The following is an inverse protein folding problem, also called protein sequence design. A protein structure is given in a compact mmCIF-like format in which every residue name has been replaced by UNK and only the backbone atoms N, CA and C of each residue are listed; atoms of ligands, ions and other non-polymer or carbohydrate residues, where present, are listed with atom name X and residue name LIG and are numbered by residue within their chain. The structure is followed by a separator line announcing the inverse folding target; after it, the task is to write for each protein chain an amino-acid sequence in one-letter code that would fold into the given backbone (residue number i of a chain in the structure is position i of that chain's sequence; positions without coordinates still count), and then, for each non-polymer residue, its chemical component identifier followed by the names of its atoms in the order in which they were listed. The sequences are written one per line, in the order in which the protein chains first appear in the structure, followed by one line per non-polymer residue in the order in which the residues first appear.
data_IF_063292348599
#
_entry.id   IF_063292348599
#
_cell.length_a   1.000
_cell.length_b   1.000
_cell.length_c   1.000
_cell.angle_alpha   90.00
_cell.angle_beta   90.00
_cell.angle_gamma   90.00
#
_symmetry.space_group_name_H-M   'P 1'
#
loop_
_entity.id
_entity.type
_entity.pdbx_description
1 polymer ?
#
# COMPACT_ATOMS: atom_id res chain seq x y z
N UNK A 1 3.77 46.39 -0.10
CA UNK A 1 4.51 45.42 1.21
C UNK A 1 4.21 47.08 2.06
N UNK A 2 4.02 46.79 3.62
CA UNK A 2 4.08 47.69 4.23
C UNK A 2 5.15 48.66 4.43
N UNK A 3 5.24 50.21 4.57
CA UNK A 3 6.24 50.14 5.04
C UNK A 3 7.07 50.19 6.56
N UNK A 4 6.17 49.55 7.83
CA UNK A 4 6.54 49.41 8.50
C UNK A 4 7.01 47.67 8.25
N UNK A 5 6.62 47.09 7.73
CA UNK A 5 7.56 45.75 7.26
C UNK A 5 9.05 45.62 7.02
N UNK A 6 9.17 46.65 5.78
CA UNK A 6 10.23 46.89 5.79
C UNK A 6 11.39 47.83 6.47
N UNK A 7 10.75 48.58 7.51
CA UNK A 7 11.86 48.97 8.89
C UNK A 7 11.98 47.77 9.49
N UNK A 8 11.17 46.60 10.24
CA UNK A 8 11.01 45.47 10.55
C UNK A 8 12.18 44.41 9.88
N UNK A 9 12.04 44.56 8.48
CA UNK A 9 13.02 43.63 8.16
C UNK A 9 14.52 44.02 7.67
N UNK A 10 14.80 45.14 7.77
CA UNK A 10 15.96 46.18 8.14
C UNK A 10 16.67 45.92 9.29
N UNK A 11 15.82 45.99 10.54
CA UNK A 11 16.00 45.94 12.32
C UNK A 11 16.79 44.52 12.44
N UNK A 12 15.62 43.47 11.57
CA UNK A 12 16.23 42.08 11.89
C UNK A 12 17.45 41.26 11.36
N UNK A 13 17.65 42.29 9.90
CA UNK A 13 18.92 41.70 9.19
C UNK A 13 20.43 42.85 9.79
N UNK A 14 19.81 43.92 10.49
CA UNK A 14 21.21 44.29 11.54
C UNK A 14 21.77 43.60 13.03
N UNK A 15 20.32 43.25 13.19
CA UNK A 15 20.27 42.09 14.37
C UNK A 15 21.39 40.58 14.40
N UNK A 16 21.53 40.51 12.75
CA UNK A 16 22.02 39.10 12.68
C UNK A 16 21.55 38.19 12.85
N UNK A 17 19.90 38.09 12.55
CA UNK A 17 19.25 37.01 12.80
C UNK A 17 19.16 36.94 11.12
N UNK A 18 19.08 35.49 10.51
CA UNK A 18 18.84 35.03 9.55
C UNK A 18 17.25 35.32 9.01
N UNK A 19 16.76 36.00 8.39
CA UNK A 19 15.14 36.16 7.59
C UNK A 19 15.28 34.38 7.42
N UNK A 20 14.39 33.99 8.30
CA UNK A 20 13.50 32.61 8.36
C UNK A 20 13.05 32.65 6.59
N UNK A 21 13.47 32.18 5.57
CA UNK A 21 13.35 32.15 4.45
C UNK A 21 12.48 30.77 4.17
N UNK A 22 10.95 30.84 3.55
CA UNK A 22 10.31 30.08 4.01
C UNK A 22 10.79 28.96 3.72
N UNK A 23 11.21 27.72 3.86
CA UNK A 23 11.36 26.25 3.75
C UNK A 23 9.99 25.72 3.30
N UNK A 24 10.37 25.86 2.03
CA UNK A 24 9.07 24.52 1.53
C UNK A 24 9.55 23.52 1.76
N UNK A 25 8.91 22.95 2.88
CA UNK A 25 9.02 21.46 3.22
C UNK A 25 7.59 20.64 2.19
N UNK A 26 8.22 20.26 1.42
CA UNK A 26 7.62 19.10 0.57
C UNK A 26 7.00 17.97 1.48
N UNK A 27 5.59 17.94 1.83
CA UNK A 27 5.61 16.96 2.16
C UNK A 27 5.72 15.64 1.83
N UNK A 28 6.95 14.58 3.08
CA UNK A 28 6.88 13.45 2.56
C UNK A 28 6.59 12.32 2.11
N UNK A 29 4.93 12.36 1.91
CA UNK A 29 3.97 11.32 1.91
C UNK A 29 2.86 11.61 1.48
N UNK A 30 2.57 12.59 0.37
CA UNK A 30 1.05 12.43 -0.31
C UNK A 30 0.76 11.30 -0.77
N UNK A 31 0.05 10.56 -0.09
CA UNK A 31 -0.64 9.27 -0.83
C UNK A 31 -1.99 10.08 -1.20
N UNK A 32 -1.81 9.90 -2.78
CA UNK A 32 -3.29 10.59 -3.59
C UNK A 32 -4.29 10.04 -3.35
N UNK A 33 -4.33 8.74 -2.77
CA UNK A 33 -5.53 7.53 -1.99
C UNK A 33 -6.18 8.52 -1.04
N UNK A 34 -7.66 8.24 -1.35
CA UNK A 34 -8.71 9.20 -0.22
C UNK A 34 -8.88 7.96 0.51
N UNK A 35 -8.48 7.45 2.27
CA UNK A 35 -8.91 6.86 2.92
C UNK A 35 -10.26 6.84 3.57
N UNK A 36 -11.17 6.14 3.31
CA UNK A 36 -12.48 6.26 3.50
C UNK A 36 -12.66 5.46 5.24
N UNK A 37 -12.21 4.04 5.38
CA UNK A 37 -12.55 3.32 6.38
C UNK A 37 -11.53 2.65 6.45
N UNK A 38 -10.78 1.89 8.27
CA UNK A 38 -9.93 1.50 8.26
C UNK A 38 -8.30 1.43 7.37
N UNK A 39 -8.04 2.92 7.18
CA UNK A 39 -7.21 3.34 6.33
C UNK A 39 -7.15 2.57 4.54
N UNK A 40 -8.17 2.41 4.22
CA UNK A 40 -8.53 1.65 2.94
C UNK A 40 -8.87 2.66 2.35
N UNK A 41 -8.77 2.54 1.02
CA UNK A 41 -9.43 3.12 0.13
C UNK A 41 -10.79 2.54 -0.47
N UNK A 42 -11.43 3.21 -0.70
CA UNK A 42 -12.48 2.72 -1.33
C UNK A 42 -12.95 1.42 -2.28
N UNK A 43 -11.76 1.15 -3.13
CA UNK A 43 -11.45 0.12 -4.13
C UNK A 43 -10.99 -0.92 -3.11
N UNK A 44 -10.23 -0.81 -2.12
CA UNK A 44 -9.53 -1.73 -1.13
C UNK A 44 -10.96 -1.70 -0.13
N UNK A 45 -11.38 -1.13 -0.21
CA UNK A 45 -12.72 -1.84 0.76
C UNK A 45 -13.50 -3.15 -0.10
N UNK A 46 -13.66 -2.76 -0.81
CA UNK A 46 -14.64 -3.51 -2.26
C UNK A 46 -13.42 -4.51 -2.30
N UNK A 47 -12.70 -4.78 -2.60
CA UNK A 47 -11.88 -5.73 -2.25
C UNK A 47 -11.65 -6.83 -0.98
N UNK A 48 -11.63 -6.03 0.08
CA UNK A 48 -12.28 -6.90 1.06
C UNK A 48 -13.28 -7.62 1.15
N UNK A 49 -14.21 -6.67 1.45
CA UNK A 49 -16.18 -6.81 1.74
C UNK A 49 -16.46 -8.15 -0.08
N UNK A 50 -16.37 -7.62 -1.15
CA UNK A 50 -16.71 -8.50 -1.63
C UNK A 50 -16.54 -10.12 -2.05
N UNK A 51 -15.35 -10.39 -1.61
CA UNK A 51 -14.96 -11.85 -1.40
C UNK A 51 -15.31 -12.44 -0.03
N UNK A 52 -15.78 -11.71 0.78
CA UNK A 52 -16.26 -12.05 2.58
C UNK A 52 -17.32 -12.36 2.19
N UNK A 53 -18.11 -11.49 1.74
CA UNK A 53 -19.92 -11.82 1.48
C UNK A 53 -20.02 -12.32 0.94
N UNK A 54 -19.16 -12.87 -0.43
CA UNK A 54 -19.57 -13.97 -1.36
C UNK A 54 -19.11 -15.39 -0.79
N UNK A 55 -18.17 -15.33 0.16
CA UNK A 55 -17.70 -16.90 0.38
C UNK A 55 -18.78 -17.04 1.91
N UNK A 56 -19.29 -16.03 2.25
CA UNK A 56 -20.47 -16.40 3.26
C UNK A 56 -22.02 -16.49 2.63
N UNK A 57 -21.90 -15.70 2.05
CA UNK A 57 -23.22 -16.32 0.85
C UNK A 57 -23.37 -17.79 0.01
N UNK A 58 -21.69 -18.42 -0.16
CA UNK A 58 -22.00 -19.51 -0.67
C UNK A 58 -21.59 -20.58 0.29
N UNK A 59 -20.91 -20.41 1.60
CA UNK A 59 -20.83 -21.21 2.71
C UNK A 59 -21.94 -21.65 3.95
N UNK A 60 -23.25 -20.37 3.79
CA UNK A 60 -24.19 -20.42 4.12
C UNK A 60 -25.46 -21.26 2.81
N UNK A 61 -25.10 -21.16 2.22
CA UNK A 61 -26.03 -21.85 0.85
C UNK A 61 -25.91 -23.32 0.96
N UNK A 62 -24.22 -23.64 0.99
CA UNK A 62 -23.96 -25.35 1.43
C UNK A 62 -24.16 -25.88 2.59
N UNK A 63 -23.66 -25.56 3.44
CA UNK A 63 -24.28 -25.78 4.63
C UNK A 63 -26.07 -26.45 5.07
N UNK A 64 -26.98 -24.96 4.44
CA UNK A 64 -28.21 -25.00 4.42
C UNK A 64 -28.82 -26.32 3.40
N UNK A 65 -28.01 -25.94 2.32
CA UNK A 65 -28.36 -27.32 1.22
C UNK A 65 -27.64 -28.76 1.76
N UNK A 66 -26.72 -28.84 2.76
CA UNK A 66 -26.63 -30.03 3.62
C UNK A 66 -27.41 -30.12 4.44
N UNK A 67 -28.62 -29.61 5.02
CA UNK A 67 -29.27 -29.72 5.78
C UNK A 67 -28.72 -29.57 7.21
N UNK A 68 -27.44 -28.88 7.19
CA UNK A 68 -26.84 -28.76 8.64
C UNK A 68 -26.61 -27.50 9.27
N UNK A 69 -27.28 -26.91 8.85
CA UNK A 69 -27.30 -25.24 9.32
C UNK A 69 -28.63 -25.45 10.67
N UNK A 70 -27.69 -25.27 11.57
CA UNK A 70 -27.47 -25.30 12.68
C UNK A 70 -27.02 -23.64 13.55
N UNK A 71 -27.64 -23.45 14.82
CA UNK A 71 -26.68 -22.70 15.19
C UNK A 71 -25.65 -22.43 15.80
N UNK A 72 -24.58 -23.73 15.83
CA UNK A 72 -23.24 -23.89 16.08
C UNK A 72 -22.78 -23.67 14.88
N UNK A 73 -23.09 -24.88 13.82
CA UNK A 73 -22.50 -24.30 12.75
C UNK A 73 -22.46 -23.26 11.60
N UNK A 74 -23.40 -22.62 11.79
CA UNK A 74 -24.12 -20.92 11.27
C UNK A 74 -22.65 -20.57 11.82
N UNK A 75 -22.75 -20.12 13.19
CA UNK A 75 -21.51 -19.36 14.29
C UNK A 75 -20.14 -20.00 13.44
N UNK A 76 -19.99 -21.06 13.33
CA UNK A 76 -18.69 -21.34 12.79
C UNK A 76 -18.26 -20.99 11.61
N UNK A 77 -19.30 -21.01 10.46
CA UNK A 77 -19.09 -20.73 9.57
C UNK A 77 -18.66 -18.78 9.34
N UNK A 78 -19.81 -18.46 10.12
CA UNK A 78 -19.43 -17.11 10.32
C UNK A 78 -17.89 -16.67 10.80
N UNK A 79 -17.62 -17.37 12.13
CA UNK A 79 -15.77 -17.34 12.20
C UNK A 79 -15.00 -17.54 11.03
N UNK A 80 -15.38 -18.66 10.58
CA UNK A 80 -14.40 -18.98 9.50
C UNK A 80 -14.06 -17.68 8.23
N UNK A 81 -15.52 -17.48 8.03
CA UNK A 81 -15.75 -16.07 7.17
C UNK A 81 -14.78 -15.01 7.65
N UNK A 82 -15.08 -14.43 8.82
CA UNK A 82 -14.30 -13.81 10.05
C UNK A 82 -12.42 -13.07 9.41
N UNK A 83 -12.49 -14.79 9.74
CA UNK A 83 -10.66 -14.86 9.55
C UNK A 83 -10.39 -14.85 8.62
N UNK A 84 -11.34 -15.47 7.27
CA UNK A 84 -10.86 -14.99 5.88
C UNK A 84 -10.78 -13.31 5.47
N UNK A 85 -11.98 -12.84 6.02
CA UNK A 85 -11.83 -11.36 5.49
C UNK A 85 -11.06 -10.29 6.38
N UNK A 86 -10.44 -10.90 7.59
CA UNK A 86 -9.09 -10.19 8.46
C UNK A 86 -8.10 -10.38 7.94
N UNK A 87 -7.98 -11.88 7.06
CA UNK A 87 -6.37 -12.51 6.66
C UNK A 87 -6.21 -11.43 5.12
N UNK A 88 -7.40 -11.25 4.61
CA UNK A 88 -7.34 -10.22 3.06
C UNK A 88 -7.32 -8.76 3.55
N UNK A 89 -8.02 -8.02 4.91
CA UNK A 89 -7.71 -7.23 4.98
C UNK A 89 -6.11 -6.54 6.13
N UNK A 90 -5.41 -7.85 6.75
CA UNK A 90 -4.24 -7.91 6.89
C UNK A 90 -3.15 -7.93 6.07
N UNK A 91 -3.03 -8.32 5.16
CA UNK A 91 -2.39 -8.54 3.81
C UNK A 91 -2.51 -7.11 3.24
N UNK A 92 -3.49 -6.18 2.88
CA UNK A 92 -3.90 -4.66 2.22
C UNK A 92 -3.27 -3.67 3.52
N UNK A 93 -3.42 -3.76 4.72
CA UNK A 93 -2.65 -3.30 5.59
C UNK A 93 -1.48 -3.15 6.56
N UNK A 94 -0.83 -4.66 6.37
CA UNK A 94 0.41 -4.68 6.66
C UNK A 94 1.74 -4.10 6.34
N UNK A 95 2.12 -3.43 6.93
CA UNK A 95 3.35 -2.47 6.18
C UNK A 95 4.73 -3.65 6.67
N UNK A 96 5.58 -3.92 5.75
CA UNK A 96 6.88 -4.95 5.77
C UNK A 96 8.06 -3.96 6.41
N UNK A 97 8.17 -2.44 6.26
CA UNK A 97 9.13 -1.41 6.64
C UNK A 97 8.47 -0.41 7.34
N UNK A 98 8.80 -0.45 9.03
CA UNK A 98 7.83 0.24 9.65
C UNK A 98 8.22 2.23 9.78
N UNK A 99 9.22 2.39 9.23
CA UNK A 99 9.89 3.41 8.77
C UNK A 99 9.54 4.28 7.47
N UNK A 100 8.59 3.10 6.28
CA UNK A 100 8.14 3.97 5.45
C UNK A 100 6.44 3.33 5.46
N UNK A 101 5.99 4.75 5.70
CA UNK A 101 4.63 4.31 6.00
C UNK A 101 3.43 4.23 4.39
N UNK A 102 4.09 4.47 3.08
CA UNK A 102 3.63 4.40 1.79
C UNK A 102 4.10 3.32 1.36
N UNK A 103 4.75 2.27 1.99
CA UNK A 103 5.11 0.50 1.04
C UNK A 103 4.52 0.14 2.12
N UNK A 104 3.05 -1.15 1.04
CA UNK A 104 2.46 -1.74 1.65
C UNK A 104 2.81 -2.86 1.22
N UNK A 105 2.56 -4.44 1.96
CA UNK A 105 3.15 -5.84 1.82
C UNK A 105 2.47 -6.33 0.25
N UNK A 106 1.67 -5.59 -0.17
CA UNK A 106 1.31 -6.34 -1.39
C UNK A 106 2.63 -5.27 -2.67
N UNK A 107 2.62 -3.71 -2.62
CA UNK A 107 3.78 -3.53 -3.18
C UNK A 107 5.26 -4.17 -3.11
N UNK A 108 5.35 -4.55 -2.09
CA UNK A 108 6.85 -5.10 -1.57
C UNK A 108 6.76 -6.99 -2.55
N UNK A 109 5.68 -7.21 -2.13
CA UNK A 109 5.29 -8.92 -3.47
C UNK A 109 5.36 -8.66 -4.31
N UNK A 110 4.86 -7.59 -5.35
CA UNK A 110 5.03 -7.15 -6.57
C UNK A 110 6.66 -6.87 -7.22
N UNK A 111 7.07 -6.49 -6.54
CA UNK A 111 8.28 -5.95 -6.71
C UNK A 111 9.56 -6.76 -6.80
N UNK A 112 9.09 -7.58 -5.40
CA UNK A 112 9.79 -9.18 -5.64
C UNK A 112 9.68 -9.43 -6.78
N UNK A 113 8.56 -10.60 -7.32
CA UNK A 113 8.19 -10.89 -7.99
C UNK A 113 9.03 -9.96 -9.29
N UNK A 114 8.60 -8.71 -9.88
CA UNK A 114 9.27 -8.30 -10.48
C UNK A 114 10.66 -8.60 -10.96
N UNK A 115 11.35 -8.12 -9.82
CA UNK A 115 12.77 -8.31 -9.69
C UNK A 115 13.09 -9.90 -9.96
N UNK A 116 12.66 -10.64 -9.71
CA UNK A 116 12.81 -12.06 -10.02
C UNK A 116 12.55 -12.18 -11.60
N UNK A 117 11.79 -11.99 -12.06
CA UNK A 117 11.74 -11.90 -13.55
C UNK A 117 12.67 -11.49 -14.25
N UNK A 118 12.95 -10.11 -13.62
CA UNK A 118 14.34 -9.17 -14.28
C UNK A 118 15.17 -9.84 -14.33
N UNK A 119 15.97 -10.12 -13.16
CA UNK A 119 16.98 -11.09 -13.02
C UNK A 119 17.26 -11.99 -13.97
N UNK A 120 16.07 -12.85 -14.62
CA UNK A 120 16.36 -14.01 -15.71
C UNK A 120 16.27 -13.18 -16.83
N UNK A 121 16.17 -12.03 -17.19
CA UNK A 121 16.79 -11.02 -18.45
C UNK A 121 18.18 -10.82 -18.61
N UNK A 122 18.62 -10.74 -17.35
CA UNK A 122 20.12 -10.36 -17.42
C UNK A 122 21.05 -11.29 -17.02
N UNK A 123 20.29 -12.59 -17.02
CA UNK A 123 21.36 -14.00 -16.69
C UNK A 123 21.60 -14.50 -18.29
N UNK A 124 20.59 -14.00 -19.78
CA UNK A 124 20.81 -14.91 -20.66
C UNK A 124 22.63 -14.42 -21.21
N UNK A 125 23.18 -15.42 -20.45
CA UNK A 125 24.59 -15.74 -20.59
C UNK A 125 24.85 -15.27 -22.23
N UNK A 126 25.38 -14.11 -22.63
CA UNK A 126 25.53 -14.21 -24.57
C UNK A 126 25.33 -15.34 -25.10
N UNK A 127 24.93 -16.09 -25.98
CA UNK A 127 25.16 -17.44 -26.41
C UNK A 127 26.35 -16.85 -27.45
N UNK A 128 27.69 -17.36 -27.17
CA UNK A 128 28.51 -17.76 -28.05
C UNK A 128 28.53 -17.12 -29.50
N UNK A 129 28.80 -16.66 -30.34
CA UNK A 129 28.64 -16.19 -31.72
C UNK A 129 28.67 -15.14 -31.98
N UNK A 130 29.15 -14.08 -31.84
CA UNK A 130 29.49 -12.88 -32.46
C UNK A 130 31.12 -12.85 -32.68
N UNK A 131 31.17 -13.33 -34.14
CA UNK A 131 32.69 -13.45 -35.11
C UNK A 131 34.27 -12.92 -34.41
N UNK A 132 34.40 -14.15 -34.41
CA UNK A 132 35.93 -13.92 -34.41
C UNK A 132 36.03 -13.71 -36.63
N UNK A 133 36.44 -12.40 -36.47
CA UNK A 133 36.38 -11.68 -37.76
C UNK A 133 37.01 -10.69 -37.51
N UNK A 134 38.71 -11.13 -36.92
CA UNK A 134 39.80 -10.54 -37.58
C UNK A 134 40.65 -10.91 -37.88
N UNK A 135 40.56 -10.61 -39.02
CA UNK A 135 41.85 -10.39 -40.39
C UNK A 135 41.80 -9.51 -40.58
#
# INVERSE_FOLDING_TARGET
MSVEQQVKDVMLDMLGEEKKVKENIIPRNVDASYKIFLNLNGKELAIVFVPFLLFLAIAFGVTFLMGLLNLITGFMVFIVGLIFGLTIYGLLTIRPISTKENIRMIDSLKQSQQFSRRQKVYFYKSKEGLGDDDV
#
